data_IF_156809841993
#
_entry.id   IF_156809841993
#
_cell.length_a   1.000
_cell.length_b   1.000
_cell.length_c   1.000
_cell.angle_alpha   90.00
_cell.angle_beta   90.00
_cell.angle_gamma   90.00
#
_symmetry.space_group_name_H-M   'P 1'
#
loop_
_entity.id
_entity.type
_entity.pdbx_description
1 polymer ?
#
# COMPACT_ATOMS: atom_id res chain seq x y z
N UNK A 1 -6.92 18.73 3.66
CA UNK A 1 -8.35 18.70 3.96
C UNK A 1 -7.94 17.52 5.31
N UNK A 2 -7.69 16.51 5.04
CA UNK A 2 -8.22 14.98 5.73
C UNK A 2 -6.39 13.97 5.47
N UNK A 3 -6.02 13.71 6.46
CA UNK A 3 -4.98 12.33 5.97
C UNK A 3 -5.60 10.86 6.60
N UNK A 4 -5.41 9.61 5.98
CA UNK A 4 -6.02 8.66 6.23
C UNK A 4 -4.51 7.66 5.69
N UNK A 5 -4.36 6.88 7.24
CA UNK A 5 -3.64 5.88 7.41
C UNK A 5 -4.14 4.91 6.69
N UNK A 6 -2.86 3.82 5.99
CA UNK A 6 -3.40 2.70 5.57
C UNK A 6 -2.62 1.20 6.33
N UNK A 7 -3.11 0.08 5.92
CA UNK A 7 -2.07 -0.72 6.87
C UNK A 7 -1.25 -1.03 6.70
N UNK A 8 -0.15 -1.65 7.88
CA UNK A 8 1.04 -1.27 7.61
C UNK A 8 1.24 -2.80 6.45
N UNK A 9 2.15 -2.25 5.70
CA UNK A 9 2.74 -2.93 4.51
C UNK A 9 3.84 -4.32 4.91
N UNK A 10 3.20 -5.43 4.64
CA UNK A 10 4.23 -6.98 4.34
C UNK A 10 4.51 -7.30 3.06
N UNK A 11 4.94 -7.88 3.41
CA UNK A 11 6.26 -8.34 1.93
C UNK A 11 5.61 -9.49 1.58
N UNK A 12 5.09 -9.49 -0.29
CA UNK A 12 4.68 -10.76 -0.57
C UNK A 12 5.52 -11.45 -1.34
N UNK A 13 5.97 -12.91 -1.32
CA UNK A 13 7.08 -13.12 -2.32
C UNK A 13 6.48 -14.71 -2.37
N UNK A 14 7.79 -15.19 -3.30
CA UNK A 14 7.18 -16.55 -4.00
C UNK A 14 8.17 -17.36 -3.08
N UNK A 15 9.12 -16.88 -2.18
CA UNK A 15 10.21 -18.06 -1.94
C UNK A 15 9.99 -17.27 -0.27
N UNK A 16 10.91 -18.17 0.03
CA UNK A 16 10.82 -17.85 1.78
C UNK A 16 12.41 -17.54 1.88
N UNK A 17 11.91 -16.20 2.78
CA UNK A 17 12.89 -15.20 2.91
C UNK A 17 13.07 -15.22 4.60
N UNK A 18 14.43 -15.59 5.03
CA UNK A 18 14.55 -15.45 6.57
C UNK A 18 15.70 -14.01 6.93
N UNK A 19 16.08 -13.73 5.75
CA UNK A 19 17.04 -12.68 5.88
C UNK A 19 16.64 -11.27 4.62
N UNK A 20 17.48 -10.23 5.17
CA UNK A 20 17.76 -9.36 3.82
C UNK A 20 18.63 -9.88 2.61
N UNK A 21 19.41 -10.78 3.18
CA UNK A 21 20.43 -11.58 1.84
C UNK A 21 19.44 -12.78 1.13
N UNK A 22 18.48 -13.21 1.46
CA UNK A 22 17.66 -13.39 0.65
C UNK A 22 17.07 -13.32 -0.54
N UNK A 23 16.66 -11.76 -0.23
CA UNK A 23 16.20 -10.85 -1.45
C UNK A 23 16.98 -10.37 -2.73
N UNK A 24 18.39 -11.32 -2.73
CA UNK A 24 19.27 -10.47 -3.61
C UNK A 24 18.85 -11.39 -4.97
N UNK A 25 18.77 -10.53 -5.61
CA UNK A 25 18.39 -11.17 -7.43
C UNK A 25 16.49 -11.34 -7.86
N UNK A 26 16.11 -10.95 -6.41
CA UNK A 26 14.56 -11.42 -6.41
C UNK A 26 13.65 -10.15 -7.08
N UNK A 27 12.78 -10.40 -7.68
CA UNK A 27 12.13 -9.77 -8.91
C UNK A 27 10.94 -9.26 -8.04
N UNK A 28 11.47 -7.94 -7.85
CA UNK A 28 10.78 -6.53 -6.83
C UNK A 28 9.68 -5.70 -8.07
N UNK A 29 8.25 -6.43 -8.04
CA UNK A 29 7.56 -5.37 -7.88
C UNK A 29 7.92 -4.16 -7.49
N UNK A 30 7.86 -2.47 -7.65
CA UNK A 30 7.53 -1.50 -7.61
C UNK A 30 6.49 -0.58 -8.80
N UNK A 31 6.44 0.54 -7.54
CA UNK A 31 5.30 1.52 -7.85
C UNK A 31 5.38 2.59 -8.20
N UNK A 32 7.02 2.84 -7.58
CA UNK A 32 6.98 4.31 -7.30
C UNK A 32 8.62 4.42 -7.39
N UNK A 33 9.57 5.57 -7.31
CA UNK A 33 10.85 5.59 -7.21
C UNK A 33 11.33 5.30 -5.50
N UNK A 34 10.28 5.16 -4.60
CA UNK A 34 10.74 5.17 -3.48
C UNK A 34 11.10 3.24 -3.11
N UNK A 35 9.76 2.77 -3.88
CA UNK A 35 9.89 1.33 -4.23
C UNK A 35 11.00 1.05 -4.82
N UNK A 36 11.41 1.59 -5.79
CA UNK A 36 12.69 0.97 -6.72
C UNK A 36 13.45 1.21 -6.00
N UNK A 37 13.63 1.93 -4.42
CA UNK A 37 15.04 2.26 -4.44
C UNK A 37 15.19 1.29 -3.05
N UNK A 38 14.01 1.36 -2.68
CA UNK A 38 13.88 -0.08 -1.60
C UNK A 38 14.40 -1.02 -2.04
N UNK A 39 13.86 -1.79 -3.39
CA UNK A 39 14.48 -3.00 -3.84
C UNK A 39 15.95 -2.89 -3.97
N UNK A 40 16.54 -1.54 -4.33
CA UNK A 40 18.36 -1.89 -4.88
C UNK A 40 18.74 -2.42 -3.42
N UNK A 41 18.56 -1.48 -2.44
CA UNK A 41 19.09 -1.75 -1.23
C UNK A 41 18.67 -2.56 -0.49
N UNK A 42 17.33 -3.75 -1.33
CA UNK A 42 18.02 -4.95 -0.02
C UNK A 42 18.47 -6.12 -1.13
N UNK A 43 18.89 -5.35 -2.20
CA UNK A 43 19.55 -6.17 -3.38
C UNK A 43 18.80 -6.75 -4.41
N UNK A 44 17.02 -6.56 -4.12
CA UNK A 44 16.53 -7.05 -5.45
C UNK A 44 16.51 -6.31 -6.76
N UNK A 45 15.46 -6.96 -7.38
CA UNK A 45 15.73 -6.12 -9.10
C UNK A 45 14.68 -5.54 -9.21
N UNK A 46 14.88 -4.46 -9.00
CA UNK A 46 13.06 -3.74 -9.42
C UNK A 46 12.57 -3.76 -10.60
N UNK A 47 11.21 -4.16 -10.94
CA UNK A 47 10.29 -3.85 -12.03
C UNK A 47 9.46 -3.06 -11.75
N UNK A 48 9.19 -2.05 -12.85
CA UNK A 48 8.06 -0.95 -12.74
C UNK A 48 6.72 -1.65 -13.22
N UNK A 49 6.27 -1.37 -12.07
CA UNK A 49 4.47 -2.50 -12.77
C UNK A 49 2.99 -2.08 -11.91
N UNK A 50 2.48 -1.08 -13.01
CA UNK A 50 1.11 -0.67 -12.43
C UNK A 50 0.15 -1.44 -11.81
N UNK A 51 -0.65 -0.86 -11.10
CA UNK A 51 -1.48 -2.00 -10.23
C UNK A 51 -2.48 -2.38 -10.90
N UNK A 52 -3.04 -2.33 -12.05
CA UNK A 52 -3.70 -2.88 -13.12
C UNK A 52 -2.88 -4.10 -13.60
N UNK A 53 -1.68 -4.15 -13.99
CA UNK A 53 -1.32 -5.28 -14.24
C UNK A 53 -0.49 -6.32 -13.54
N UNK A 54 -0.96 -6.38 -12.02
CA UNK A 54 -0.40 -6.72 -11.48
C UNK A 54 -0.46 -8.34 -11.41
N UNK A 55 -1.60 -9.14 -11.59
CA UNK A 55 -2.20 -10.52 -11.19
C UNK A 55 -1.38 -11.13 -12.61
N UNK A 56 -1.53 -10.13 -13.88
CA UNK A 56 -0.28 -11.06 -15.16
C UNK A 56 0.87 -11.08 -14.69
N UNK A 57 1.47 -9.90 -13.93
CA UNK A 57 2.88 -9.91 -13.94
C UNK A 57 3.24 -11.19 -12.82
N UNK A 58 2.44 -11.35 -11.69
CA UNK A 58 3.15 -12.53 -10.89
C UNK A 58 2.24 -13.95 -11.84
N UNK A 59 1.43 -14.08 -12.52
CA UNK A 59 1.36 -14.88 -13.64
C UNK A 59 2.15 -15.55 -14.62
N UNK A 60 3.09 -14.61 -14.98
CA UNK A 60 3.99 -14.30 -15.85
C UNK A 60 5.24 -14.81 -15.10
N UNK A 61 5.54 -14.59 -14.04
CA UNK A 61 7.05 -14.29 -13.19
C UNK A 61 7.72 -13.21 -13.48
N UNK A 62 7.09 -12.22 -14.25
CA UNK A 62 7.75 -10.90 -14.20
C UNK A 62 7.98 -10.32 -13.09
N UNK A 63 7.36 -10.58 -11.96
CA UNK A 63 7.73 -10.33 -10.56
C UNK A 63 7.43 -11.66 -10.11
N UNK A 64 8.27 -11.81 -8.64
CA UNK A 64 7.70 -13.14 -7.75
C UNK A 64 7.58 -12.39 -6.16
N UNK A 65 8.32 -11.15 -6.07
CA UNK A 65 8.22 -10.11 -5.04
C UNK A 65 7.14 -8.67 -4.96
N UNK A 66 6.11 -8.21 -4.02
CA UNK A 66 6.26 -6.89 -4.21
C UNK A 66 6.18 -6.45 -2.26
N UNK A 67 5.84 -5.53 -1.93
CA UNK A 67 5.51 -4.51 -0.56
C UNK A 67 4.47 -4.20 -0.66
N UNK A 68 3.11 -4.74 -0.21
CA UNK A 68 2.29 -3.73 -0.28
C UNK A 68 1.42 -4.10 1.30
N UNK A 69 0.07 -3.84 1.11
CA UNK A 69 -0.96 -4.21 2.14
C UNK A 69 -1.59 -5.67 2.07
N UNK A 70 -2.14 -5.59 3.44
CA UNK A 70 -3.14 -6.79 3.29
C UNK A 70 -4.62 -6.41 2.39
N UNK A 71 -4.65 -5.28 2.28
CA UNK A 71 -6.01 -5.49 1.83
C UNK A 71 -5.55 -5.44 0.28
N UNK A 72 -4.52 -4.50 -0.40
CA UNK A 72 -4.47 -4.73 -1.84
C UNK A 72 -3.99 -6.49 -2.07
N UNK A 73 -3.36 -6.85 -1.37
CA UNK A 73 -3.44 -8.19 -1.84
C UNK A 73 -4.26 -9.07 -1.77
N UNK A 74 -4.97 -8.59 -0.82
CA UNK A 74 -6.96 -9.30 -1.02
C UNK A 74 -7.79 -9.14 -1.79
N UNK A 75 -7.63 -7.62 -2.75
CA UNK A 75 -8.32 -7.68 -3.41
C UNK A 75 -7.79 -7.95 -4.72
N UNK A 76 -6.27 -7.94 -5.16
CA UNK A 76 -5.76 -8.40 -5.89
C UNK A 76 -5.57 -10.33 -6.03
N UNK A 77 -6.46 -10.63 -5.27
CA UNK A 77 -6.27 -12.38 -5.11
C UNK A 77 -4.23 -12.91 -4.59
N UNK A 78 -3.58 -12.38 -4.60
CA UNK A 78 -2.21 -12.40 -4.55
C UNK A 78 -1.89 -13.65 -3.82
N UNK A 79 -2.51 -14.41 -3.26
CA UNK A 79 -2.40 -15.23 -2.81
C UNK A 79 -2.08 -16.59 -3.24
N UNK A 80 -3.08 -16.87 -4.53
CA UNK A 80 -2.88 -17.64 -6.03
C UNK A 80 -1.63 -17.77 -6.64
N UNK A 81 -0.81 -16.86 -6.20
CA UNK A 81 0.45 -16.83 -6.98
C UNK A 81 1.86 -16.32 -6.03
N UNK A 82 1.82 -16.18 -4.50
CA UNK A 82 3.03 -15.55 -3.61
C UNK A 82 2.61 -17.03 -2.56
N UNK A 83 3.50 -17.59 -2.08
CA UNK A 83 3.10 -18.69 -0.72
C UNK A 83 3.26 -18.09 0.43
N UNK A 84 4.46 -17.04 0.48
CA UNK A 84 4.74 -16.06 1.36
C UNK A 84 4.42 -15.12 1.94
N UNK A 85 4.06 -14.52 2.72
CA UNK A 85 3.20 -13.32 3.80
C UNK A 85 3.69 -13.24 4.92
N UNK A 86 5.21 -12.12 4.70
CA UNK A 86 5.68 -11.42 6.24
C UNK A 86 5.05 -9.97 6.98
N UNK A 87 4.53 -9.97 7.26
CA UNK A 87 4.25 -8.41 8.48
C UNK A 87 4.92 -7.86 8.68
N UNK A 88 5.83 -7.17 7.96
CA UNK A 88 7.29 -6.71 8.30
C UNK A 88 6.98 -5.12 8.48
N UNK A 89 6.11 -4.99 8.48
CA UNK A 89 5.32 -3.56 9.10
C UNK A 89 6.19 -2.33 8.58
N UNK A 90 6.94 -2.53 7.24
CA UNK A 90 8.06 -1.86 6.81
C UNK A 90 7.25 -0.36 6.96
N UNK A 91 6.06 0.20 6.41
CA UNK A 91 5.64 1.57 6.52
C UNK A 91 4.37 1.87 7.46
N UNK A 92 3.88 2.83 7.29
CA UNK A 92 2.41 3.06 7.50
C UNK A 92 1.82 4.30 6.15
N UNK A 93 1.61 3.80 4.77
CA UNK A 93 1.70 5.44 4.02
C UNK A 93 0.14 5.74 4.72
N UNK A 94 0.42 6.99 4.26
CA UNK A 94 -0.87 8.52 4.65
C UNK A 94 -1.37 8.86 2.98
N UNK A 95 -2.32 8.20 3.28
CA UNK A 95 -3.31 9.33 1.84
C UNK A 95 -3.14 10.42 2.05
N UNK A 96 -3.35 11.42 1.78
CA UNK A 96 -3.70 12.75 2.02
C UNK A 96 -4.60 13.20 0.76
N UNK A 97 -6.06 13.77 1.64
CA UNK A 97 -6.89 14.71 0.20
C UNK A 97 -6.92 16.41 1.00
N UNK A 98 -6.10 16.96 -0.28
CA UNK A 98 -5.61 18.38 -0.13
C UNK A 98 -6.59 19.21 -1.44
N UNK A 99 -6.78 20.63 -1.11
CA UNK A 99 -7.46 21.76 -1.64
C UNK A 99 -6.59 22.70 -2.50
N UNK A 100 -6.60 22.51 -3.75
CA UNK A 100 -5.60 24.13 -3.92
C UNK A 100 -6.41 25.19 -3.39
N UNK A 101 -4.95 26.18 -2.57
CA UNK A 101 -5.26 27.20 -1.60
C UNK A 101 -5.85 28.43 -2.47
N UNK A 102 -5.70 28.31 -3.66
CA UNK A 102 -6.43 29.62 -3.70
C UNK A 102 -7.86 29.38 -4.27
N UNK A 103 -8.36 28.35 -4.68
CA UNK A 103 -9.77 27.56 -5.12
C UNK A 103 -10.60 27.67 -3.69
N UNK A 104 -9.42 27.12 -2.33
CA UNK A 104 -10.16 27.68 -1.00
C UNK A 104 -10.23 28.74 -0.71
N UNK A 105 -9.31 29.68 -0.98
CA UNK A 105 -9.62 31.11 -0.35
C UNK A 105 -10.56 31.67 -0.73
N UNK A 106 -10.95 31.44 -2.03
CA UNK A 106 -11.85 31.99 -2.76
C UNK A 106 -13.43 31.38 -2.59
N UNK A 107 -13.95 30.70 -1.55
CA UNK A 107 -15.04 30.22 -1.12
C UNK A 107 -15.26 31.26 0.35
N UNK A 108 -16.57 31.11 0.42
CA UNK A 108 -17.11 31.42 1.52
C UNK A 108 -17.05 30.90 2.79
N UNK A 109 -17.27 31.08 3.92
CA UNK A 109 -16.98 30.43 5.57
C UNK A 109 -17.85 29.25 5.52
N UNK A 110 -19.57 29.45 4.94
CA UNK A 110 -20.30 28.24 5.17
C UNK A 110 -19.91 27.20 4.54
N UNK A 111 -19.43 27.23 2.82
CA UNK A 111 -18.86 26.32 2.23
C UNK A 111 -17.90 25.71 3.05
N UNK A 112 -16.68 26.26 3.77
CA UNK A 112 -15.58 25.80 3.71
C UNK A 112 -16.13 25.32 5.19
N UNK A 113 -16.72 25.77 5.86
CA UNK A 113 -17.32 24.85 7.06
C UNK A 113 -17.66 23.60 6.39
N UNK A 114 -18.60 23.34 5.86
CA UNK A 114 -19.27 22.69 5.18
C UNK A 114 -18.18 21.01 4.62
N UNK A 115 -17.15 21.70 3.82
CA UNK A 115 -16.25 21.03 3.23
C UNK A 115 -14.95 20.37 4.53
N UNK A 116 -15.14 21.17 5.42
CA UNK A 116 -13.81 20.78 6.63
C UNK A 116 -15.14 19.73 7.80
N UNK A 117 -16.52 19.57 7.67
CA UNK A 117 -17.19 19.15 8.27
C UNK A 117 -17.05 17.22 7.51
N UNK A 118 -17.53 17.23 6.50
CA UNK A 118 -17.67 16.47 5.41
C UNK A 118 -15.69 15.53 5.32
N UNK A 119 -14.91 16.60 4.94
CA UNK A 119 -13.46 16.27 5.47
C UNK A 119 -13.16 15.29 6.48
N UNK A 120 -13.51 15.85 8.26
CA UNK A 120 -13.33 15.11 9.12
C UNK A 120 -14.42 13.78 9.60
N UNK A 121 -15.28 13.62 8.60
CA UNK A 121 -16.02 12.58 9.00
C UNK A 121 -15.45 11.45 7.60
N UNK A 122 -15.38 11.73 6.30
CA UNK A 122 -14.57 10.97 6.04
C UNK A 122 -13.41 10.15 6.75
N UNK A 123 -12.58 11.12 7.06
CA UNK A 123 -11.32 10.75 7.67
C UNK A 123 -11.43 9.67 8.45
N UNK A 124 -12.37 9.86 9.59
CA UNK A 124 -12.78 9.07 10.89
C UNK A 124 -12.86 8.09 10.33
N UNK A 125 -14.33 7.88 9.30
CA UNK A 125 -14.77 6.73 8.39
C UNK A 125 -14.00 5.66 7.98
N UNK A 126 -12.96 6.30 7.33
CA UNK A 126 -11.61 5.51 6.82
C UNK A 126 -10.36 5.04 7.92
N UNK A 127 -10.39 5.57 8.56
CA UNK A 127 -9.55 5.12 9.40
C UNK A 127 -10.12 4.41 10.31
N UNK A 128 -11.44 4.21 10.85
CA UNK A 128 -12.04 3.36 11.20
C UNK A 128 -12.50 1.95 10.56
N UNK A 129 -12.42 1.90 9.33
CA UNK A 129 -12.58 1.00 8.60
C UNK A 129 -11.23 0.20 8.22
N UNK A 130 -10.19 1.36 8.06
CA UNK A 130 -8.87 0.61 7.87
C UNK A 130 -8.00 0.46 9.41
N UNK A 131 -8.58 0.43 10.31
CA UNK A 131 -8.55 -0.02 11.83
C UNK A 131 -9.65 -1.88 11.95
N UNK A 132 -10.62 -1.76 11.49
CA UNK A 132 -11.31 -3.08 11.64
C UNK A 132 -10.14 -4.15 10.35
N UNK A 133 -9.91 -3.71 9.24
CA UNK A 133 -9.49 -4.24 8.51
C UNK A 133 -8.10 -5.19 8.83
N UNK A 134 -7.05 -4.25 9.65
CA UNK A 134 -6.06 -4.34 10.24
C UNK A 134 -5.81 -5.59 11.42
N UNK A 135 -7.14 -5.42 12.00
CA UNK A 135 -7.72 -6.09 13.19
C UNK A 135 -8.26 -7.72 12.48
N UNK A 136 -8.57 -7.63 11.30
CA UNK A 136 -9.97 -8.95 10.72
C UNK A 136 -8.41 -10.12 10.52
N UNK A 137 -7.56 -9.11 9.72
CA UNK A 137 -6.23 -10.20 9.13
C UNK A 137 -5.66 -10.81 10.28
N UNK A 138 -5.27 -10.45 11.39
CA UNK A 138 -4.75 -10.72 12.16
C UNK A 138 -5.40 -12.04 12.94
N UNK A 139 -6.98 -12.30 13.13
CA UNK A 139 -7.64 -13.36 13.73
C UNK A 139 -8.10 -13.99 12.58
N UNK A 140 -7.04 -14.49 11.51
CA UNK A 140 -7.45 -15.59 10.54
C UNK A 140 -6.31 -16.21 10.33
N UNK A 141 -6.01 -16.70 11.46
CA UNK A 141 -5.42 -18.43 11.67
C UNK A 141 -6.11 -19.17 12.52
#
# INVERSE_FOLDING_TARGET
LYATPWPPQGLYVKQEIESVEDMQGVKFRAYNVATERLAELMGAVPTKIEAAELTQAFATGTVDSMISSGATGYDSKLWEHVDYWYDVQAWLPKNMVIVNLDTWNGLDADTKAKITASASAAGFSRASSMRWRATSSSSGR
#
